data_IF_579827120481
#
_entry.id   IF_579827120481
#
_cell.length_a   1.000
_cell.length_b   1.000
_cell.length_c   1.000
_cell.angle_alpha   90.00
_cell.angle_beta   90.00
_cell.angle_gamma   90.00
#
_symmetry.space_group_name_H-M   'P 1'
#
loop_
_entity.id
_entity.type
_entity.pdbx_description
1 polymer ?
#
# COMPACT_ATOMS: atom_id res chain seq x y z
N UNK A 1 -14.36 9.53 3.02
CA UNK A 1 -13.00 9.82 2.61
C UNK A 1 -12.36 8.34 1.77
N UNK A 2 -11.18 7.94 1.03
CA UNK A 2 -10.90 7.01 0.28
C UNK A 2 -10.33 6.28 1.17
N UNK A 3 -10.40 5.22 0.80
CA UNK A 3 -9.73 3.69 1.79
C UNK A 3 -9.38 2.88 0.91
N UNK A 4 -8.25 1.59 1.11
CA UNK A 4 -8.23 0.56 0.93
C UNK A 4 -8.60 -0.86 1.46
N UNK A 5 -8.82 -0.65 2.03
CA UNK A 5 -9.21 -1.27 3.47
C UNK A 5 -10.18 -0.55 4.08
N UNK A 6 -11.30 -2.06 5.16
CA UNK A 6 -12.17 -1.76 6.03
C UNK A 6 -11.94 -2.76 6.88
N UNK A 7 -12.92 -2.31 8.31
CA UNK A 7 -12.88 -3.35 8.62
C UNK A 7 -13.23 -4.87 9.29
N UNK A 8 -13.85 -4.74 8.01
CA UNK A 8 -14.34 -6.33 7.84
C UNK A 8 -13.26 -7.07 7.18
N UNK A 9 -12.10 -6.57 6.45
CA UNK A 9 -11.15 -6.62 6.02
C UNK A 9 -10.34 -7.01 7.03
N UNK A 10 -9.88 -6.12 8.56
CA UNK A 10 -9.40 -6.51 9.45
C UNK A 10 -9.56 -7.41 10.12
N UNK A 11 -10.93 -7.92 10.33
CA UNK A 11 -11.83 -8.94 10.98
C UNK A 11 -11.42 -10.35 10.46
N UNK A 12 -11.36 -10.29 9.16
CA UNK A 12 -10.96 -11.95 8.58
C UNK A 12 -9.49 -11.87 9.01
N UNK A 13 -8.82 -11.34 9.15
CA UNK A 13 -7.04 -11.93 10.09
C UNK A 13 -6.94 -11.38 11.15
N UNK A 14 -7.80 -10.69 12.49
CA UNK A 14 -7.82 -10.96 13.52
C UNK A 14 -9.24 -10.57 13.87
N UNK A 15 -10.08 -11.57 14.38
CA UNK A 15 -11.58 -11.26 14.41
C UNK A 15 -11.39 -10.53 16.00
N UNK A 16 -11.13 -11.09 17.03
CA UNK A 16 -10.92 -10.53 18.16
C UNK A 16 -10.29 -8.93 18.72
N UNK A 17 -9.83 -8.28 17.50
CA UNK A 17 -9.29 -7.12 17.70
C UNK A 17 -10.17 -6.11 18.31
N UNK A 18 -11.28 -6.48 18.17
CA UNK A 18 -12.35 -5.55 18.78
C UNK A 18 -12.28 -5.20 20.11
N UNK A 19 -12.22 -6.68 21.04
CA UNK A 19 -12.06 -6.46 22.51
C UNK A 19 -11.46 -6.11 23.31
N UNK A 20 -10.07 -5.52 22.47
CA UNK A 20 -9.12 -4.56 23.09
C UNK A 20 -9.67 -3.48 23.34
N UNK A 21 -10.73 -2.83 23.22
CA UNK A 21 -11.20 -1.53 23.52
C UNK A 21 -11.26 -0.34 22.56
N UNK A 22 -10.87 -0.85 21.30
CA UNK A 22 -11.02 -0.10 20.29
C UNK A 22 -11.87 -0.14 19.32
N UNK A 23 -13.21 0.12 19.14
CA UNK A 23 -14.30 -0.21 18.20
C UNK A 23 -14.32 -0.56 16.87
N UNK A 24 -14.03 0.80 16.59
CA UNK A 24 -13.78 1.34 14.91
C UNK A 24 -11.79 1.72 14.67
N UNK A 25 -11.61 1.72 13.46
CA UNK A 25 -10.46 1.71 12.92
C UNK A 25 -10.85 2.76 11.36
N UNK A 26 -12.03 3.62 10.58
CA UNK A 26 -11.93 4.33 9.97
C UNK A 26 -10.95 5.07 9.82
N UNK A 27 -10.59 5.90 10.34
CA UNK A 27 -9.79 6.76 10.70
C UNK A 27 -8.07 6.36 10.36
N UNK A 28 -7.85 5.50 10.64
CA UNK A 28 -6.65 4.65 10.73
C UNK A 28 -6.76 3.83 9.14
N UNK A 29 -7.81 3.58 8.50
CA UNK A 29 -7.69 2.99 6.85
C UNK A 29 -7.37 4.47 6.61
N UNK A 30 -7.60 5.46 6.35
CA UNK A 30 -7.51 6.90 5.82
C UNK A 30 -6.14 6.98 5.70
N UNK A 31 -5.67 7.22 6.75
CA UNK A 31 -4.26 7.28 7.14
C UNK A 31 -2.91 6.40 6.28
N UNK A 32 -3.52 5.27 5.98
CA UNK A 32 -2.96 4.08 5.84
C UNK A 32 -3.22 3.86 4.08
N UNK A 33 -4.27 4.64 3.59
CA UNK A 33 -4.39 4.93 2.22
C UNK A 33 -3.60 6.21 1.96
N UNK A 34 -3.15 7.12 2.50
CA UNK A 34 -2.68 8.36 2.32
C UNK A 34 -0.86 7.83 2.21
N UNK A 35 -0.59 6.60 3.12
CA UNK A 35 0.72 6.58 3.30
C UNK A 35 0.78 5.54 2.22
N UNK A 36 0.24 4.82 1.63
CA UNK A 36 0.51 4.01 0.56
C UNK A 36 0.46 4.42 -0.67
N UNK A 37 -0.51 5.70 -0.99
CA UNK A 37 0.14 6.54 -2.00
C UNK A 37 1.24 7.29 -2.13
N UNK A 38 1.57 8.29 -0.98
CA UNK A 38 3.03 8.22 -0.76
C UNK A 38 3.91 7.09 -1.03
N UNK A 39 3.71 6.27 -0.70
CA UNK A 39 4.63 5.07 -0.82
C UNK A 39 4.69 4.84 -2.87
N UNK A 40 3.68 5.04 -3.18
CA UNK A 40 3.38 5.00 -4.34
C UNK A 40 4.07 5.98 -5.26
N UNK A 41 3.82 7.23 -5.35
CA UNK A 41 4.61 8.41 -5.93
C UNK A 41 6.26 8.24 -5.63
N UNK A 42 6.83 7.56 -4.51
CA UNK A 42 8.45 7.37 -4.22
C UNK A 42 8.65 6.48 -4.87
N UNK A 43 8.11 5.20 -5.19
CA UNK A 43 8.41 3.92 -5.92
C UNK A 43 8.23 3.68 -6.89
N UNK A 44 7.10 3.74 -7.38
CA UNK A 44 6.46 3.36 -8.78
C UNK A 44 6.41 4.77 -9.56
N UNK A 45 5.71 5.86 -9.31
CA UNK A 45 5.47 6.89 -10.01
C UNK A 45 6.12 6.96 -11.16
N UNK A 46 7.14 7.69 -10.61
CA UNK A 46 8.75 8.15 -11.38
C UNK A 46 9.07 7.03 -12.04
N UNK A 47 9.16 5.85 -11.89
CA UNK A 47 9.26 5.01 -12.85
C UNK A 47 8.40 4.71 -14.23
N UNK A 48 7.27 4.56 -13.72
CA UNK A 48 6.21 5.16 -14.79
C UNK A 48 6.07 6.07 -15.58
N UNK A 49 6.45 6.60 -14.99
CA UNK A 49 6.25 8.45 -15.91
C UNK A 49 7.26 8.22 -16.47
N UNK A 50 8.35 7.68 -16.44
CA UNK A 50 9.65 7.97 -17.12
C UNK A 50 9.27 6.62 -18.40
N UNK A 51 8.20 5.78 -18.54
CA UNK A 51 8.17 4.57 -19.51
C UNK A 51 7.23 5.49 -20.38
N UNK A 52 6.83 6.67 -20.05
CA UNK A 52 5.66 7.17 -20.86
C UNK A 52 6.10 8.69 -21.59
N UNK A 53 7.32 8.90 -21.29
CA UNK A 53 7.25 10.46 -22.25
C UNK A 53 9.08 10.32 -22.40
N UNK A 54 9.15 11.11 -23.41
CA UNK A 54 10.39 11.26 -23.90
C UNK A 54 11.29 12.31 -23.23
N UNK A 55 12.30 11.44 -22.83
CA UNK A 55 13.35 12.30 -21.60
C UNK A 55 14.10 12.97 -22.29
N UNK A 56 13.92 13.60 -22.80
CA UNK A 56 14.02 15.18 -23.93
C UNK A 56 13.33 16.06 -23.28
N UNK A 57 12.66 15.84 -22.44
CA UNK A 57 11.71 17.22 -22.01
C UNK A 57 11.96 17.13 -20.38
N UNK A 58 13.01 17.63 -19.64
CA UNK A 58 13.24 17.80 -18.82
C UNK A 58 12.29 19.05 -17.54
N UNK A 59 11.25 18.21 -17.20
CA UNK A 59 10.61 19.36 -16.17
C UNK A 59 8.56 18.59 -15.97
N UNK A 60 8.42 18.07 -17.16
CA UNK A 60 7.03 17.57 -16.58
C UNK A 60 6.62 16.66 -15.60
N UNK A 61 7.79 15.58 -15.31
CA UNK A 61 7.79 14.54 -14.22
C UNK A 61 7.14 15.43 -12.65
N UNK A 62 6.35 16.67 -12.83
CA UNK A 62 6.11 17.00 -11.36
C UNK A 62 4.60 16.89 -11.32
N UNK A 63 3.81 16.10 -11.78
CA UNK A 63 2.47 15.63 -11.73
C UNK A 63 2.19 14.22 -10.45
N UNK A 64 1.58 14.38 -9.40
CA UNK A 64 1.81 12.97 -8.67
C UNK A 64 0.86 12.25 -9.30
N UNK A 65 0.84 10.77 -8.84
CA UNK A 65 -0.41 9.65 -9.32
C UNK A 65 -1.73 9.88 -8.74
N UNK A 66 -2.18 10.00 -10.06
CA UNK A 66 -3.92 10.09 -9.61
C UNK A 66 -4.58 8.41 -8.98
N UNK A 67 -4.65 9.11 -7.72
CA UNK A 67 -5.55 7.65 -6.96
C UNK A 67 -6.67 7.08 -7.51
N UNK A 68 -7.49 7.78 -7.89
CA UNK A 68 -9.24 7.37 -8.95
C UNK A 68 -8.60 6.78 -9.77
N UNK A 69 -7.57 6.37 -10.62
CA UNK A 69 -6.93 5.42 -11.47
C UNK A 69 -6.08 3.85 -11.26
N UNK A 70 -6.14 3.92 -9.51
CA UNK A 70 -5.97 3.07 -9.42
C UNK A 70 -6.45 1.83 -8.83
N UNK A 71 -6.62 0.79 -9.45
CA UNK A 71 -7.39 -0.53 -8.99
C UNK A 71 -7.10 -0.51 -7.43
N UNK A 72 -8.01 -0.01 -6.82
CA UNK A 72 -8.12 -0.18 -5.43
C UNK A 72 -8.14 -1.92 -5.06
N UNK A 73 -8.08 -2.45 -5.72
CA UNK A 73 -8.55 -3.68 -4.99
C UNK A 73 -7.22 -4.83 -4.96
N UNK A 74 -6.19 -3.87 -5.39
CA UNK A 74 -4.76 -4.52 -5.36
C UNK A 74 -4.22 -4.26 -4.02
N UNK A 75 -4.62 -3.57 -3.43
CA UNK A 75 -4.03 -2.50 -2.08
C UNK A 75 -4.80 -2.81 -1.05
N UNK A 76 -5.59 -3.54 -1.33
CA UNK A 76 -6.60 -4.13 -0.01
C UNK A 76 -5.73 -5.21 1.11
N UNK A 77 -4.73 -6.19 0.45
CA UNK A 77 -4.27 -6.81 1.53
C UNK A 77 -3.25 -5.78 1.96
N UNK A 78 -2.42 -5.46 1.29
CA UNK A 78 -1.39 -4.28 1.78
C UNK A 78 -1.72 -3.01 3.19
N UNK A 79 -3.09 -2.89 2.84
CA UNK A 79 -3.78 -1.53 3.19
C UNK A 79 -3.82 -2.42 4.66
N UNK A 80 -4.92 -3.85 4.76
CA UNK A 80 -4.70 -4.49 5.84
C UNK A 80 -3.82 -4.68 7.05
N UNK A 81 -2.75 -5.07 6.31
CA UNK A 81 -0.99 -5.57 6.99
C UNK A 81 -0.70 -3.87 7.41
N UNK A 82 -0.60 -3.06 6.60
CA UNK A 82 -0.22 -1.53 7.01
C UNK A 82 -1.29 -1.09 8.74
N UNK A 83 -2.55 -0.36 8.17
CA UNK A 83 -3.52 -0.62 9.45
C UNK A 83 -2.82 -1.45 10.55
N UNK A 84 -2.80 -2.73 10.35
CA UNK A 84 -2.25 -3.13 11.99
C UNK A 84 -1.39 -3.05 12.22
N UNK A 85 -0.37 -3.28 11.36
CA UNK A 85 1.25 -2.94 12.10
C UNK A 85 2.22 -1.53 12.50
N UNK A 86 1.28 -0.75 11.77
CA UNK A 86 1.82 0.56 11.60
C UNK A 86 0.68 1.84 12.56
N UNK A 87 -0.27 1.00 13.53
CA UNK A 87 -2.04 1.64 13.41
C UNK A 87 -2.33 0.94 15.10
N UNK A 88 -2.68 -0.06 14.48
CA UNK A 88 -3.69 -0.85 15.31
C UNK A 88 -2.97 -1.11 16.55
N UNK A 89 -1.90 -2.00 16.34
CA UNK A 89 -0.81 -2.92 17.52
C UNK A 89 -0.04 -1.86 18.20
N UNK A 90 0.92 -0.90 17.59
CA UNK A 90 1.19 0.37 18.18
C UNK A 90 0.31 0.59 19.33
N UNK A 91 -0.80 1.11 19.42
CA UNK A 91 -2.03 1.00 20.25
C UNK A 91 -2.37 0.42 20.95
N UNK A 92 -2.32 -0.49 21.03
CA UNK A 92 -2.80 -1.97 21.77
C UNK A 92 -1.29 -2.11 22.76
N UNK A 93 -0.26 -2.26 22.35
CA UNK A 93 1.28 -2.33 22.42
C UNK A 93 1.47 -1.74 24.31
N UNK A 94 1.78 -2.39 25.46
CA UNK A 94 2.17 -1.83 26.03
C UNK A 94 3.65 -1.06 26.25
N UNK A 95 4.39 -2.11 24.90
CA UNK A 95 5.82 -1.67 24.91
C UNK A 95 6.76 -1.86 25.68
N UNK A 96 6.53 -2.91 26.44
CA UNK A 96 7.20 -3.85 27.53
C UNK A 96 8.56 -3.99 27.24
N UNK A 97 9.62 -3.84 27.38
CA UNK A 97 10.89 -3.71 27.79
C UNK A 97 11.33 -5.54 27.17
N UNK A 98 11.04 -6.54 27.93
CA UNK A 98 10.58 -8.18 28.03
C UNK A 98 10.08 -8.45 26.49
N UNK A 99 9.09 -7.59 26.44
CA UNK A 99 8.52 -8.00 25.13
C UNK A 99 6.42 -8.29 25.14
N UNK A 100 5.63 -7.85 24.60
CA UNK A 100 4.49 -8.07 24.61
C UNK A 100 3.70 -8.82 23.20
N UNK A 101 2.66 -9.97 22.95
CA UNK A 101 2.42 -10.16 22.34
C UNK A 101 2.03 -9.07 20.73
N UNK A 102 1.73 -7.85 21.42
CA UNK A 102 1.38 -6.76 20.33
C UNK A 102 2.18 -6.71 19.52
N UNK A 103 3.86 -6.09 20.25
CA UNK A 103 4.57 -6.09 19.50
C UNK A 103 5.36 -7.14 18.56
N UNK A 104 5.23 -8.04 18.76
CA UNK A 104 5.60 -9.75 18.27
C UNK A 104 4.38 -9.31 16.64
N UNK A 105 3.16 -9.33 16.92
CA UNK A 105 2.33 -9.25 16.10
C UNK A 105 2.62 -8.08 14.88
N UNK A 106 2.85 -6.67 15.47
CA UNK A 106 3.47 -5.58 15.35
C UNK A 106 4.65 -5.81 14.33
N UNK A 107 5.60 -6.37 14.75
CA UNK A 107 6.44 -6.51 13.71
C UNK A 107 5.87 -7.59 12.67
N UNK A 108 5.52 -8.81 12.87
CA UNK A 108 5.41 -9.62 11.52
C UNK A 108 4.32 -8.72 10.72
N UNK A 109 3.15 -7.92 11.21
CA UNK A 109 2.64 -7.27 9.85
C UNK A 109 3.40 -6.06 9.58
N UNK A 110 4.14 -5.56 10.19
CA UNK A 110 5.36 -4.77 9.24
C UNK A 110 5.96 -5.26 8.11
N UNK A 111 6.32 -6.52 8.29
CA UNK A 111 7.09 -7.19 7.38
C UNK A 111 6.41 -7.53 6.32
N UNK A 112 5.35 -8.10 6.99
CA UNK A 112 4.35 -9.04 5.71
C UNK A 112 3.47 -7.79 5.02
N UNK A 113 3.41 -6.51 5.57
CA UNK A 113 3.36 -5.57 4.85
C UNK A 113 4.62 -4.82 3.62
N UNK A 114 5.74 -5.07 3.62
CA UNK A 114 6.94 -4.71 2.90
C UNK A 114 7.14 -5.77 1.94
N UNK A 115 6.60 -7.08 2.36
CA UNK A 115 6.73 -8.20 1.33
C UNK A 115 5.67 -7.84 0.46
N UNK A 116 4.50 -7.63 0.88
CA UNK A 116 3.36 -7.86 -0.04
C UNK A 116 3.53 -6.21 -1.16
N UNK A 117 3.91 -5.30 -0.23
CA UNK A 117 4.32 -4.27 -1.39
C UNK A 117 5.09 -4.25 -2.29
N UNK A 118 6.07 -5.05 -1.96
CA UNK A 118 7.55 -5.22 -3.03
C UNK A 118 6.74 -6.39 -3.51
N UNK A 119 6.03 -7.37 -3.52
CA UNK A 119 5.04 -8.67 -4.66
C UNK A 119 4.03 -7.33 -5.63
N UNK A 120 3.49 -6.46 -5.20
CA UNK A 120 2.63 -5.48 -6.03
C UNK A 120 3.65 -4.73 -7.03
N UNK A 121 4.71 -4.06 -6.36
CA UNK A 121 5.41 -3.51 -7.16
C UNK A 121 6.41 -4.14 -8.55
N UNK A 122 6.59 -5.63 -7.99
CA UNK A 122 7.15 -7.02 -8.66
C UNK A 122 6.01 -7.21 -9.91
N UNK A 123 4.79 -7.02 -9.33
CA UNK A 123 3.54 -7.41 -10.74
C UNK A 123 3.59 -6.72 -11.25
N UNK A 124 3.72 -5.32 -10.90
CA UNK A 124 2.60 -4.33 -11.98
C UNK A 124 1.74 -3.71 -10.87
N UNK A 125 1.93 -2.47 -11.06
CA UNK A 125 0.56 -1.55 -10.30
C UNK A 125 -0.06 -1.40 -11.50
N UNK A 126 -1.20 -1.84 -11.45
CA UNK A 126 -2.69 -1.79 -12.12
C UNK A 126 -3.19 -0.45 -12.41
N UNK A 127 -2.79 0.55 -13.19
CA UNK A 127 -2.99 1.90 -12.94
C UNK A 127 -3.39 2.39 -14.42
N UNK A 128 -4.94 2.88 -14.90
CA UNK A 128 -5.57 3.18 -16.32
C UNK A 128 -5.08 4.43 -16.79
N UNK A 129 -3.93 4.55 -17.46
CA UNK A 129 -2.92 5.31 -18.03
C UNK A 129 -3.80 6.06 -18.77
N UNK A 130 -4.87 5.82 -19.72
CA UNK A 130 -5.56 6.30 -20.67
C UNK A 130 -6.84 6.65 -20.66
N UNK A 131 -7.48 6.55 -18.95
CA UNK A 131 -8.16 7.17 -18.42
C UNK A 131 -9.61 6.56 -19.05
N UNK A 132 -9.24 4.94 -19.64
CA UNK A 132 -10.51 4.23 -20.17
C UNK A 132 -11.40 4.03 -19.43
N UNK A 133 -11.42 3.19 -18.21
CA UNK A 133 -11.95 2.66 -17.27
C UNK A 133 -11.78 1.38 -17.58
N UNK A 134 -10.83 0.62 -18.58
CA UNK A 134 -10.43 -0.61 -18.28
C UNK A 134 -8.79 -0.59 -17.72
N UNK A 135 -8.44 -1.92 -17.32
CA UNK A 135 -6.66 -2.24 -17.07
C UNK A 135 -6.43 -3.38 -18.03
N UNK A 136 -5.43 -2.97 -18.49
CA UNK A 136 -5.21 -3.94 -19.65
C UNK A 136 -3.70 -4.14 -19.60
N UNK A 137 -3.34 -5.47 -19.90
CA UNK A 137 -1.68 -6.15 -19.80
C UNK A 137 -0.79 -5.19 -20.43
N UNK A 138 -0.72 -4.14 -20.93
CA UNK A 138 -0.34 -3.29 -21.36
C UNK A 138 0.36 -2.61 -20.47
N UNK A 139 -0.63 -1.88 -19.57
CA UNK A 139 -0.27 -0.69 -18.35
C UNK A 139 -0.60 -1.66 -17.01
N UNK A 140 -0.79 -2.77 -16.84
CA UNK A 140 -0.39 -3.91 -15.67
C UNK A 140 1.56 -4.28 -16.25
N UNK A 141 2.27 -3.32 -16.11
CA UNK A 141 3.65 -3.78 -16.51
C UNK A 141 4.47 -3.58 -15.11
N UNK A 142 5.33 -4.60 -15.22
CA UNK A 142 6.20 -4.96 -13.97
C UNK A 142 7.55 -3.92 -14.52
N UNK A 143 8.04 -3.52 -13.87
CA UNK A 143 9.13 -2.37 -14.05
C UNK A 143 10.37 -2.88 -13.28
N UNK A 144 10.13 -3.46 -12.31
CA UNK A 144 11.12 -4.60 -11.23
C UNK A 144 11.86 -5.80 -12.28
N UNK A 145 12.46 -5.62 -12.94
CA UNK A 145 13.13 -7.18 -13.62
C UNK A 145 14.17 -6.99 -12.79
N UNK A 146 14.52 -8.16 -11.99
CA UNK A 146 15.92 -8.90 -11.65
C UNK A 146 16.48 -8.91 -12.85
N UNK A 147 16.81 -8.03 -13.81
CA UNK A 147 18.08 -7.98 -14.79
C UNK A 147 18.88 -6.84 -14.19
N UNK A 148 20.35 -7.02 -14.23
CA UNK A 148 20.95 -6.43 -14.27
C UNK A 148 21.32 -5.42 -15.29
N UNK A 149 20.84 -4.47 -15.20
CA UNK A 149 21.45 -3.57 -16.62
C UNK A 149 22.69 -2.98 -16.88
N UNK A 150 23.15 -3.41 -17.31
CA UNK A 150 24.72 -3.64 -17.52
C UNK A 150 24.74 -3.02 -18.82
#
# INVERSE_FOLDING_TARGET
>A
MSTFANDTNILEYEPDIQKYGIAEFDALHEKSYDDIIRLLNIKWWPKADYGRYDITIVGTSSEKLSPSRLRTAQFTRAAVYHVLGYYIYPRLSTFDPDGDLFREKMTYYKRAFDEEFDLILREGVSYDSDSSGDYTDAEERSFHFNRLVR
#
